data_IF_567909249097
#
_entry.id   IF_567909249097
#
_cell.length_a   1.000
_cell.length_b   1.000
_cell.length_c   1.000
_cell.angle_alpha   90.00
_cell.angle_beta   90.00
_cell.angle_gamma   90.00
#
_symmetry.space_group_name_H-M   'P 1'
#
loop_
_entity.id
_entity.type
_entity.pdbx_description
1 polymer ?
#
# COMPACT_ATOMS: atom_id res chain seq x y z
N UNK A 1 -6.18 0.58 41.04
CA UNK A 1 -5.10 0.90 39.68
C UNK A 1 -4.34 -0.24 38.99
N UNK A 2 -4.28 -1.87 39.83
CA UNK A 2 -3.82 -2.64 39.26
C UNK A 2 -4.38 -3.29 37.95
N UNK A 3 -5.92 -3.15 38.67
CA UNK A 3 -7.33 -3.58 37.73
C UNK A 3 -7.54 -2.81 36.68
N UNK A 4 -6.95 -1.76 37.07
CA UNK A 4 -7.24 -0.52 35.27
C UNK A 4 -6.27 -0.98 34.63
N UNK A 5 -5.06 -0.91 34.99
CA UNK A 5 -3.87 -1.64 34.23
C UNK A 5 -4.52 -3.09 33.30
N UNK A 6 -4.79 -4.03 34.08
CA UNK A 6 -5.42 -5.29 33.43
C UNK A 6 -6.68 -4.92 32.60
N UNK A 7 -7.58 -4.09 32.43
CA UNK A 7 -8.55 -3.59 31.40
C UNK A 7 -8.05 -3.14 30.60
N UNK A 8 -7.18 -1.92 30.68
CA UNK A 8 -6.79 -1.27 29.71
C UNK A 8 -5.69 -2.62 28.57
N UNK A 9 -5.40 -3.30 29.27
CA UNK A 9 -4.06 -4.37 28.60
C UNK A 9 -4.95 -5.62 27.71
N UNK A 10 -6.42 -5.56 28.65
CA UNK A 10 -7.24 -6.68 27.70
C UNK A 10 -7.95 -6.01 27.04
N UNK A 11 -8.60 -4.59 26.74
CA UNK A 11 -8.93 -3.90 26.01
C UNK A 11 -7.98 -3.38 24.68
N UNK A 12 -6.68 -3.33 25.10
CA UNK A 12 -5.80 -3.49 23.69
C UNK A 12 -5.14 -4.65 23.11
N UNK A 13 -5.24 -5.50 23.81
CA UNK A 13 -4.87 -7.21 23.19
C UNK A 13 -6.42 -7.23 22.61
N UNK A 14 -7.53 -6.90 22.77
CA UNK A 14 -8.49 -7.02 21.83
C UNK A 14 -9.04 -6.14 20.73
N UNK A 15 -8.67 -5.25 20.42
CA UNK A 15 -7.95 -4.50 19.51
C UNK A 15 -6.75 -4.50 18.68
N UNK A 16 -6.03 -5.57 19.29
CA UNK A 16 -4.80 -6.26 18.25
C UNK A 16 -5.01 -7.09 17.74
N UNK A 17 -6.02 -7.48 17.75
CA UNK A 17 -6.50 -9.16 17.01
C UNK A 17 -6.70 -8.91 15.29
N UNK A 18 -5.56 -9.81 14.66
CA UNK A 18 -5.85 -9.27 13.57
C UNK A 18 -6.81 -9.20 12.56
N UNK A 19 -8.32 -9.93 13.00
CA UNK A 19 -9.38 -9.59 12.40
C UNK A 19 -10.21 -9.04 12.36
N UNK A 20 -10.25 -8.08 13.65
CA UNK A 20 -10.94 -6.90 13.85
C UNK A 20 -9.98 -6.09 13.13
N UNK A 21 -8.64 -5.71 13.43
CA UNK A 21 -8.00 -4.85 12.73
C UNK A 21 -7.98 -4.91 11.19
N UNK A 22 -8.36 -5.90 10.58
CA UNK A 22 -8.08 -5.84 9.06
C UNK A 22 -9.48 -4.93 8.55
N UNK A 23 -10.67 -5.82 9.12
CA UNK A 23 -12.30 -5.70 9.10
C UNK A 23 -12.33 -3.82 9.26
N UNK A 24 -12.24 -3.48 10.57
CA UNK A 24 -12.42 -2.44 10.84
C UNK A 24 -11.27 -1.13 10.34
N UNK A 25 -9.89 -1.37 10.43
CA UNK A 25 -8.54 -0.74 10.04
C UNK A 25 -8.48 -1.12 8.34
N UNK A 26 -8.11 -1.92 8.17
CA UNK A 26 -7.38 -2.21 6.35
C UNK A 26 -8.27 -2.02 5.66
N UNK A 27 -10.35 -2.81 5.74
CA UNK A 27 -10.27 -2.68 4.85
C UNK A 27 -11.06 -0.96 4.24
N UNK A 28 -11.61 -0.30 5.29
CA UNK A 28 -12.13 0.85 5.74
C UNK A 28 -10.91 1.97 4.80
N UNK A 29 -8.93 1.34 5.14
CA UNK A 29 -8.26 2.39 4.25
C UNK A 29 -8.37 1.95 3.03
N UNK A 30 -8.56 0.51 2.08
CA UNK A 30 -8.35 0.78 0.83
C UNK A 30 -9.46 1.42 0.35
N UNK A 31 -11.22 1.10 1.06
CA UNK A 31 -11.95 1.94 0.70
C UNK A 31 -11.67 3.22 0.08
N UNK A 32 -11.03 3.80 1.18
CA UNK A 32 -10.58 5.64 1.15
C UNK A 32 -9.81 5.69 0.01
N UNK A 33 -8.58 4.76 -0.28
CA UNK A 33 -8.05 5.09 -1.10
C UNK A 33 -8.64 4.78 -2.75
N UNK A 34 -9.38 3.65 -2.93
CA UNK A 34 -10.35 3.06 -4.19
C UNK A 34 -11.68 3.85 -4.20
N UNK A 35 -11.70 5.19 -3.43
CA UNK A 35 -13.04 5.55 -3.62
C UNK A 35 -13.07 6.26 -4.94
N UNK A 36 -14.37 6.03 -6.08
CA UNK A 36 -14.68 6.38 -7.44
C UNK A 36 -16.21 7.32 -7.30
N UNK A 37 -16.63 8.53 -8.04
CA UNK A 37 -18.07 8.41 -8.02
C UNK A 37 -18.79 7.71 -8.74
N UNK A 38 -18.21 6.65 -9.39
CA UNK A 38 -19.14 5.96 -10.73
C UNK A 38 -20.40 5.43 -9.98
N UNK A 39 -21.40 5.47 -10.84
CA UNK A 39 -22.52 5.13 -9.91
C UNK A 39 -23.13 3.24 -10.01
N UNK A 40 -22.13 2.96 -10.52
CA UNK A 40 -22.13 1.70 -10.28
C UNK A 40 -21.48 0.55 -9.18
N UNK A 41 -21.59 -0.36 -8.20
CA UNK A 41 -20.84 -0.95 -7.49
C UNK A 41 -19.82 -1.60 -8.15
N UNK A 42 -20.32 -2.47 -9.07
CA UNK A 42 -18.89 -3.21 -9.95
C UNK A 42 -17.76 -2.13 -10.26
N UNK A 43 -18.00 -0.91 -10.84
CA UNK A 43 -17.10 -0.06 -11.65
C UNK A 43 -16.56 0.83 -10.09
N UNK A 44 -16.73 0.66 -9.12
CA UNK A 44 -16.41 1.27 -7.70
C UNK A 44 -15.70 -0.09 -7.33
N UNK A 45 -15.66 -1.14 -7.32
CA UNK A 45 -14.72 -2.34 -6.83
C UNK A 45 -13.78 -2.67 -7.83
N UNK A 46 -14.02 -2.32 -9.27
CA UNK A 46 -13.12 -2.20 -9.89
C UNK A 46 -12.01 -1.19 -10.09
N UNK A 47 -12.56 -0.29 -9.78
CA UNK A 47 -11.42 0.78 -9.24
C UNK A 47 -10.84 0.85 -7.93
N UNK A 48 -12.18 0.52 -7.04
CA UNK A 48 -10.72 -0.04 -5.68
C UNK A 48 -9.08 -1.03 -5.76
N UNK A 49 -9.59 -2.35 -6.46
CA UNK A 49 -9.04 -2.98 -6.99
C UNK A 49 -7.68 -2.63 -7.45
N UNK A 50 -7.93 -1.76 -8.68
CA UNK A 50 -6.91 -0.97 -9.56
C UNK A 50 -6.22 -0.41 -8.59
N UNK A 51 -6.59 0.50 -7.97
CA UNK A 51 -5.91 1.21 -6.58
C UNK A 51 -4.84 0.49 -5.59
N UNK A 52 -5.59 -0.70 -5.45
CA UNK A 52 -5.09 -1.79 -4.38
C UNK A 52 -3.50 -2.64 -5.35
N UNK A 53 -3.58 -2.91 -6.59
CA UNK A 53 -2.73 -3.09 -7.67
C UNK A 53 -2.10 -1.99 -8.32
N UNK A 54 -2.48 -0.64 -7.83
CA UNK A 54 -1.27 0.19 -8.08
C UNK A 54 -1.29 1.25 -7.49
N UNK A 55 -1.03 1.48 -5.91
CA UNK A 55 -1.40 2.46 -4.45
C UNK A 55 -1.58 3.62 -4.88
N UNK A 56 -0.41 3.72 -6.29
CA UNK A 56 0.11 5.21 -6.58
C UNK A 56 -1.02 6.02 -7.43
N UNK A 57 -2.06 4.88 -8.34
CA UNK A 57 -2.74 5.78 -8.73
C UNK A 57 -4.07 6.06 -7.75
N UNK A 58 -4.32 5.77 -6.86
CA UNK A 58 -5.12 6.09 -5.74
C UNK A 58 -4.80 7.30 -4.75
N UNK A 59 -3.37 7.05 -4.50
CA UNK A 59 -2.72 7.93 -3.97
C UNK A 59 -2.54 9.55 -4.57
N UNK A 60 -2.19 9.62 -6.21
CA UNK A 60 -2.73 10.68 -7.06
C UNK A 60 -3.55 11.58 -6.69
N UNK A 61 -4.68 10.76 -6.45
CA UNK A 61 -6.42 11.69 -6.76
C UNK A 61 -6.22 12.17 -4.85
N UNK A 62 -5.75 11.70 -4.16
CA UNK A 62 -5.89 11.55 -2.36
C UNK A 62 -4.72 12.70 -2.36
N UNK A 63 -3.65 12.60 -2.43
CA UNK A 63 -2.53 13.55 -2.10
C UNK A 63 -2.54 15.03 -3.22
N UNK A 64 -2.13 14.61 -4.43
CA UNK A 64 -1.98 15.60 -5.47
C UNK A 64 -3.06 16.46 -6.23
N UNK A 65 -4.16 16.25 -6.26
CA UNK A 65 -5.68 16.80 -6.46
C UNK A 65 -5.74 17.62 -5.43
N UNK A 66 -6.15 18.88 -5.18
CA UNK A 66 -6.37 20.27 -4.16
C UNK A 66 -7.59 19.57 -3.44
N UNK A 67 -7.66 20.27 -2.30
CA UNK A 67 -8.81 20.27 -1.37
C UNK A 67 -10.02 21.08 -2.35
N UNK A 68 -9.95 21.37 -3.41
CA UNK A 68 -11.41 22.36 -3.25
C UNK A 68 -11.98 21.64 -4.42
N UNK A 69 -13.45 21.48 -3.89
CA UNK A 69 -14.30 20.65 -4.43
C UNK A 69 -14.38 20.62 -6.65
N UNK A 70 -14.14 21.59 -6.90
CA UNK A 70 -13.91 22.42 -8.48
C UNK A 70 -12.83 20.85 -8.98
N UNK A 71 -11.38 21.27 -8.52
CA UNK A 71 -10.48 20.28 -9.17
C UNK A 71 -10.34 18.61 -8.42
N UNK A 72 -10.86 18.58 -6.98
CA UNK A 72 -11.41 17.02 -7.38
C UNK A 72 -12.55 16.74 -7.71
N UNK A 73 -13.53 17.31 -8.39
CA UNK A 73 -14.67 16.97 -9.15
C UNK A 73 -14.08 16.90 -10.79
N UNK A 74 -13.10 17.77 -11.20
CA UNK A 74 -13.09 17.70 -12.80
C UNK A 74 -11.66 16.56 -12.69
N UNK A 75 -11.09 15.96 -12.23
CA UNK A 75 -10.39 15.44 -11.68
C UNK A 75 -10.77 13.75 -12.56
N UNK A 76 -12.19 13.54 -12.70
CA UNK A 76 -13.31 12.42 -12.89
C UNK A 76 -13.34 12.72 -14.07
N UNK A 77 -13.33 14.08 -14.61
CA UNK A 77 -13.37 13.52 -16.90
C UNK A 77 -12.36 13.12 -17.18
N UNK A 78 -12.90 12.85 -18.38
CA UNK A 78 -12.14 12.58 -20.13
C UNK A 78 -11.40 13.75 -20.32
N UNK A 79 -10.01 13.59 -21.35
CA UNK A 79 -9.55 14.30 -21.88
C UNK A 79 -10.19 15.14 -22.86
N UNK A 80 -11.37 14.39 -23.40
CA UNK A 80 -12.22 15.32 -24.55
C UNK A 80 -12.85 16.65 -23.47
N UNK A 81 -13.23 16.25 -22.06
CA UNK A 81 -13.84 17.82 -21.68
C UNK A 81 -12.90 18.91 -21.77
N UNK A 82 -11.28 18.58 -21.42
CA UNK A 82 -10.86 19.79 -21.57
C UNK A 82 -10.46 20.21 -22.91
N UNK A 83 -10.07 22.06 -22.57
CA UNK A 83 -9.81 23.10 -24.04
C UNK A 83 -8.45 23.91 -22.83
N UNK A 84 -7.87 24.36 -24.33
CA UNK A 84 -6.75 25.51 -23.71
C UNK A 84 -7.36 26.46 -23.93
N UNK A 85 -6.89 27.63 -23.92
CA UNK A 85 -7.56 29.18 -23.72
C UNK A 85 -7.89 29.82 -25.42
N UNK A 86 -7.05 28.85 -26.25
CA UNK A 86 -7.66 28.76 -27.65
C UNK A 86 -8.19 28.19 -28.05
N UNK A 87 -9.68 27.15 -27.11
CA UNK A 87 -10.74 25.83 -27.58
C UNK A 87 -9.98 24.93 -28.28
N UNK A 88 -8.41 24.91 -28.55
CA UNK A 88 -8.66 23.56 -28.78
C UNK A 88 -8.45 22.28 -27.60
N UNK A 89 -9.18 21.28 -27.85
CA UNK A 89 -9.03 20.40 -26.79
C UNK A 89 -7.78 19.88 -26.77
N UNK A 90 -7.51 18.88 -25.43
CA UNK A 90 -6.56 18.85 -25.19
C UNK A 90 -6.69 17.50 -25.10
N UNK A 91 -5.51 16.97 -26.11
CA UNK A 91 -5.54 15.56 -25.94
C UNK A 91 -4.40 14.70 -24.77
N UNK A 92 -4.84 15.13 -23.50
CA UNK A 92 -4.02 14.62 -22.37
C UNK A 92 -5.10 15.40 -20.81
N UNK A 93 -5.16 14.20 -20.29
CA UNK A 93 -5.97 14.90 -18.77
C UNK A 93 -4.77 16.07 -18.27
N UNK A 94 -5.34 17.19 -17.74
CA UNK A 94 -4.80 18.28 -17.31
C UNK A 94 -4.38 17.71 -15.44
N UNK A 95 -3.71 16.94 -15.20
CA UNK A 95 -3.58 16.50 -14.06
C UNK A 95 -1.97 15.69 -13.91
N UNK A 96 -1.34 16.08 -12.24
CA UNK A 96 -0.32 15.73 -12.12
C UNK A 96 1.20 16.37 -12.58
N UNK A 97 2.04 15.79 -13.47
CA UNK A 97 3.06 15.77 -14.26
C UNK A 97 3.12 16.76 -15.27
N UNK A 98 1.47 16.62 -16.11
CA UNK A 98 1.17 17.98 -17.05
C UNK A 98 -0.29 18.44 -16.94
N UNK A 99 -0.26 19.09 -15.27
CA UNK A 99 -1.08 19.39 -14.86
C UNK A 99 -1.17 21.21 -15.06
N UNK A 100 -2.38 21.74 -15.86
CA UNK A 100 -3.03 22.76 -15.80
C UNK A 100 -3.73 23.16 -14.78
N UNK A 101 -3.72 24.82 -14.51
CA UNK A 101 -4.62 25.36 -13.77
C UNK A 101 -6.11 25.77 -14.60
N UNK A 102 -7.16 26.28 -13.97
CA UNK A 102 -8.81 26.43 -14.58
C UNK A 102 -8.10 27.61 -14.78
N UNK A 103 -8.83 28.09 -15.88
CA UNK A 103 -8.91 29.52 -16.00
C UNK A 103 -9.42 29.90 -15.17
N UNK A 104 -8.99 31.71 -15.17
CA UNK A 104 -9.30 33.03 -14.62
C UNK A 104 -10.70 33.58 -14.76
N UNK A 105 -11.40 32.93 -15.83
CA UNK A 105 -12.56 33.68 -16.53
C UNK A 105 -13.96 33.35 -15.79
N UNK A 106 -13.98 34.34 -14.93
CA UNK A 106 -15.52 34.20 -14.19
C UNK A 106 -16.48 33.85 -14.58
N UNK A 107 -17.21 34.12 -15.73
CA UNK A 107 -18.30 33.74 -16.30
C UNK A 107 -18.13 32.17 -16.28
N UNK A 108 -17.10 31.71 -17.06
CA UNK A 108 -16.76 30.47 -17.12
C UNK A 108 -17.05 29.36 -15.99
N UNK A 109 -15.87 29.84 -15.02
CA UNK A 109 -15.75 29.36 -13.36
C UNK A 109 -17.41 29.41 -13.30
N UNK A 110 -18.06 30.23 -13.18
CA UNK A 110 -19.29 30.58 -12.60
C UNK A 110 -20.16 28.80 -13.06
N UNK A 111 -20.36 28.78 -14.41
CA UNK A 111 -20.96 27.96 -15.01
C UNK A 111 -20.53 26.57 -14.38
N UNK A 112 -19.17 26.64 -14.60
CA UNK A 112 -18.42 25.24 -14.22
C UNK A 112 -18.87 24.86 -12.73
N UNK A 113 -18.64 25.92 -11.41
CA UNK A 113 -19.09 25.44 -10.23
C UNK A 113 -20.94 25.09 -10.45
N UNK A 114 -21.71 25.37 -11.14
CA UNK A 114 -22.88 24.46 -11.38
C UNK A 114 -23.18 23.12 -11.18
N UNK A 115 -21.64 22.78 -12.12
CA UNK A 115 -21.82 21.33 -12.34
C UNK A 115 -21.20 20.76 -11.33
N UNK A 116 -20.00 21.51 -10.50
CA UNK A 116 -19.71 20.85 -9.48
C UNK A 116 -20.01 20.37 -7.91
N UNK A 117 -21.52 21.43 -8.26
CA UNK A 117 -21.93 21.47 -6.87
C UNK A 117 -22.91 20.73 -6.90
N UNK A 118 -23.63 19.96 -8.27
CA UNK A 118 -24.24 18.63 -8.46
C UNK A 118 -23.67 17.43 -8.05
N UNK A 119 -22.24 17.40 -8.43
CA UNK A 119 -21.52 16.44 -8.33
C UNK A 119 -20.97 16.00 -6.82
N UNK A 120 -20.70 17.16 -6.11
CA UNK A 120 -20.04 17.39 -4.72
C UNK A 120 -20.97 17.73 -3.59
N UNK A 121 -20.83 16.94 -2.35
CA UNK A 121 -21.32 16.81 -0.86
C UNK A 121 -20.48 17.16 -0.27
N UNK A 122 -20.64 17.66 1.09
CA UNK A 122 -19.98 17.83 2.22
C UNK A 122 -19.79 16.62 2.93
N UNK A 123 -18.87 15.76 3.51
CA UNK A 123 -18.58 14.63 4.17
C UNK A 123 -19.59 15.18 5.56
N UNK A 124 -20.61 14.65 6.34
CA UNK A 124 -20.87 14.79 7.66
C UNK A 124 -19.60 14.69 8.16
N UNK A 125 -20.04 15.15 10.01
CA UNK A 125 -18.78 14.75 11.35
C UNK A 125 -18.88 13.23 11.67
N UNK A 126 -20.10 12.44 11.49
CA UNK A 126 -20.10 11.21 11.35
C UNK A 126 -19.26 10.12 10.58
N UNK A 127 -19.56 10.77 9.07
CA UNK A 127 -18.66 9.96 8.01
C UNK A 127 -17.28 10.72 8.37
N UNK A 128 -16.69 12.14 8.63
CA UNK A 128 -15.72 12.11 8.41
C UNK A 128 -14.54 11.81 9.99
N UNK A 129 -15.28 11.41 11.15
CA UNK A 129 -14.82 10.18 12.16
C UNK A 129 -14.84 9.40 11.92
N UNK A 130 -16.02 8.32 11.18
CA UNK A 130 -15.49 7.53 10.09
C UNK A 130 -14.88 6.96 9.69
N UNK A 131 -14.23 7.84 8.61
CA UNK A 131 -12.64 7.81 7.83
C UNK A 131 -11.93 7.56 8.97
N UNK A 132 -11.37 8.05 9.93
CA UNK A 132 -10.55 8.25 10.57
C UNK A 132 -10.39 7.35 11.44
N UNK A 133 -11.08 6.12 11.17
CA UNK A 133 -11.16 4.99 12.32
C UNK A 133 -10.07 4.09 11.64
N UNK A 134 -10.11 3.87 10.97
CA UNK A 134 -8.77 3.21 9.36
C UNK A 134 -7.25 3.77 10.11
N UNK A 135 -7.24 5.16 10.28
CA UNK A 135 -5.92 5.52 10.93
C UNK A 135 -5.81 5.65 12.75
N UNK A 136 -6.83 5.59 13.18
CA UNK A 136 -6.66 4.99 14.72
C UNK A 136 -5.70 3.42 14.38
N UNK A 137 -6.50 2.41 14.01
CA UNK A 137 -5.77 1.25 14.05
C UNK A 137 -4.34 1.17 13.36
N UNK A 138 -4.41 1.79 12.28
CA UNK A 138 -2.74 1.58 11.52
C UNK A 138 -2.09 2.72 12.76
N UNK A 139 -2.33 3.73 13.26
CA UNK A 139 -0.91 4.67 14.67
C UNK A 139 -1.20 3.44 15.74
N UNK A 140 -2.39 2.59 16.31
CA UNK A 140 -2.08 1.73 17.35
C UNK A 140 -1.27 0.46 16.87
N UNK A 141 -0.95 0.08 15.19
CA UNK A 141 -0.07 -0.91 15.66
C UNK A 141 1.51 -0.42 14.96
N UNK A 142 1.50 0.65 14.80
CA UNK A 142 2.86 1.07 14.65
C UNK A 142 3.29 1.43 15.85
N UNK A 143 2.42 1.94 17.19
CA UNK A 143 3.17 2.42 18.50
C UNK A 143 3.42 0.39 18.76
N UNK A 144 2.58 0.17 18.79
CA UNK A 144 2.74 -1.58 19.12
C UNK A 144 3.95 -1.96 18.57
N UNK A 145 4.38 -2.06 17.37
CA UNK A 145 5.36 -2.44 16.35
C UNK A 145 6.80 -1.68 17.36
N UNK A 146 6.48 -0.36 17.67
CA UNK A 146 7.79 0.46 18.10
C UNK A 146 8.11 -0.01 19.63
N UNK A 147 6.55 -0.34 20.65
CA UNK A 147 6.67 -0.80 21.51
C UNK A 147 7.69 -2.18 21.56
N UNK A 148 7.28 -3.13 20.87
CA UNK A 148 7.95 -4.60 20.74
C UNK A 148 9.34 -4.39 20.58
N UNK A 149 9.96 -3.37 19.00
CA UNK A 149 11.62 -3.38 19.00
C UNK A 149 12.04 -2.68 20.31
N UNK A 150 11.24 -1.95 21.24
CA UNK A 150 11.91 -0.55 22.11
C UNK A 150 11.99 -2.11 23.57
N UNK A 151 11.54 -3.02 23.54
CA UNK A 151 11.25 -4.29 24.82
C UNK A 151 10.55 -3.21 26.17
N UNK A 152 9.78 -2.21 25.55
CA UNK A 152 9.03 -1.51 26.61
C UNK A 152 7.53 -2.21 27.27
N UNK A 153 7.38 -3.14 25.91
CA UNK A 153 5.83 -3.81 26.30
C UNK A 153 5.93 -5.05 25.66
N UNK A 154 5.37 -6.37 26.24
CA UNK A 154 5.31 -7.78 25.72
C UNK A 154 4.10 -7.76 25.31
N UNK A 155 4.05 -7.49 23.67
CA UNK A 155 2.64 -7.63 22.70
C UNK A 155 3.07 -9.55 22.29
N UNK A 156 1.74 -9.90 22.43
CA UNK A 156 1.79 -11.24 21.75
C UNK A 156 2.12 -11.26 20.29
N UNK A 157 1.88 -10.56 19.62
CA UNK A 157 1.73 -10.48 17.89
C UNK A 157 1.94 -9.18 17.62
N UNK A 158 2.95 -9.22 16.56
CA UNK A 158 3.14 -7.95 15.79
C UNK A 158 1.98 -7.66 14.94
N UNK A 159 1.70 -6.35 14.61
CA UNK A 159 0.70 -5.57 13.72
C UNK A 159 1.54 -5.53 12.33
N UNK A 160 1.39 -6.71 11.30
CA UNK A 160 1.67 -6.11 10.18
C UNK A 160 1.00 -5.62 9.32
N UNK A 161 0.07 -6.10 9.50
CA UNK A 161 -0.84 -5.55 8.10
C UNK A 161 -1.44 -3.91 8.18
N UNK A 162 -1.70 -3.39 9.73
CA UNK A 162 -1.42 -2.04 10.07
C UNK A 162 -0.31 -1.30 9.57
N UNK A 163 1.42 -1.80 9.41
CA UNK A 163 2.18 -1.74 9.00
C UNK A 163 2.42 -1.07 7.59
N UNK A 164 2.32 -2.72 6.74
CA UNK A 164 1.60 -2.80 5.56
C UNK A 164 1.15 -1.65 5.04
N UNK A 165 -0.29 -1.54 5.46
CA UNK A 165 -1.14 -0.16 4.72
C UNK A 165 -1.02 1.05 5.58
N UNK A 166 0.58 1.00 6.45
CA UNK A 166 0.58 2.61 7.29
C UNK A 166 0.84 4.10 6.10
N UNK A 167 1.10 3.62 5.03
CA UNK A 167 1.35 4.49 3.48
C UNK A 167 0.13 5.04 3.14
N UNK A 168 -1.15 4.50 4.17
CA UNK A 168 -2.27 5.10 3.92
C UNK A 168 -2.51 6.57 4.44
N UNK A 169 -2.03 6.54 5.20
CA UNK A 169 -2.28 7.75 6.43
C UNK A 169 -2.70 8.91 5.82
N UNK A 170 -1.89 9.57 5.13
CA UNK A 170 -1.71 11.06 4.37
C UNK A 170 -3.40 10.74 3.81
N UNK A 171 -3.61 10.11 2.89
CA UNK A 171 -5.05 10.09 2.17
C UNK A 171 -6.30 10.09 3.45
N UNK A 172 -6.04 9.16 4.23
CA UNK A 172 -7.30 8.97 5.12
C UNK A 172 -7.19 10.38 5.82
N UNK A 173 -6.37 10.87 6.39
CA UNK A 173 -6.12 12.24 7.25
C UNK A 173 -6.83 13.64 6.68
N UNK A 174 -6.26 12.98 5.01
CA UNK A 174 -6.67 14.13 4.35
C UNK A 174 -8.43 14.23 3.60
N UNK A 175 -8.59 12.95 3.86
CA UNK A 175 -10.26 12.44 3.50
C UNK A 175 -10.99 12.74 4.94
N UNK A 176 -10.50 13.18 6.00
CA UNK A 176 -10.91 13.41 7.23
C UNK A 176 -10.88 14.80 7.63
N UNK A 177 -9.95 15.54 7.10
CA UNK A 177 -10.23 17.45 7.32
C UNK A 177 -10.85 18.05 5.80
N UNK A 178 -10.52 17.32 4.94
CA UNK A 178 -11.15 18.32 3.30
C UNK A 178 -12.31 17.74 3.79
N UNK A 179 -12.88 16.30 3.49
CA UNK A 179 -14.06 16.21 3.95
C UNK A 179 -15.56 16.51 2.42
N UNK A 180 -15.00 17.19 1.39
CA UNK A 180 -15.41 17.08 0.28
C UNK A 180 -15.19 15.89 -0.26
N UNK A 181 -16.81 15.19 -1.09
CA UNK A 181 -16.75 13.89 -1.27
C UNK A 181 -17.57 14.37 -2.52
N UNK A 182 -17.64 13.45 -3.97
CA UNK A 182 -18.05 13.20 -5.25
C UNK A 182 -18.78 12.46 -5.27
N UNK A 183 -20.02 12.25 -5.37
CA UNK A 183 -21.29 11.40 -4.92
C UNK A 183 -21.79 11.38 -6.36
N UNK A 184 -21.98 11.86 -6.99
CA UNK A 184 -22.48 11.91 -8.89
C UNK A 184 -20.75 11.85 -9.64
N UNK A 185 -21.20 11.25 -10.50
CA UNK A 185 -20.38 10.16 -11.84
C UNK A 185 -20.01 11.95 -12.52
N UNK A 186 -18.73 12.71 -12.69
CA UNK A 186 -18.99 13.93 -13.36
C UNK A 186 -18.97 13.72 -14.35
N UNK A 187 -18.52 12.70 -15.63
CA UNK A 187 -18.80 12.15 -16.83
C UNK A 187 -20.02 12.84 -17.20
N UNK A 188 -21.05 12.07 -16.53
CA UNK A 188 -22.81 11.67 -16.89
C UNK A 188 -23.37 13.48 -16.50
N UNK A 189 -22.77 14.11 -15.61
CA UNK A 189 -23.23 15.67 -15.76
C UNK A 189 -22.70 16.75 -16.26
N UNK A 190 -21.44 16.56 -16.48
CA UNK A 190 -20.56 17.56 -17.31
C UNK A 190 -21.22 16.79 -18.80
N UNK A 191 -21.65 16.09 -19.30
CA UNK A 191 -21.60 15.64 -20.74
C UNK A 191 -21.38 16.68 -21.93
N UNK A 192 -22.04 17.93 -21.93
CA UNK A 192 -22.02 19.29 -22.90
C UNK A 192 -21.04 20.10 -22.67
N UNK A 193 -20.54 19.94 -21.29
CA UNK A 193 -19.71 21.21 -21.44
C UNK A 193 -18.00 20.84 -21.04
N UNK A 194 -17.75 21.78 -21.63
CA UNK A 194 -15.61 21.99 -21.43
C UNK A 194 -15.69 22.79 -20.74
N UNK A 195 -14.22 22.19 -20.17
CA UNK A 195 -13.65 22.80 -18.48
C UNK A 195 -12.18 23.53 -19.75
N UNK A 196 -12.27 25.24 -18.97
CA UNK A 196 -11.11 25.78 -19.86
C UNK A 196 -10.09 25.38 -19.22
N UNK A 197 -8.71 25.22 -19.63
CA UNK A 197 -7.43 25.10 -19.14
C UNK A 197 -6.68 26.35 -19.22
N UNK A 198 -5.27 26.66 -18.30
CA UNK A 198 -4.54 27.81 -18.56
C UNK A 198 -3.28 26.63 -17.87
N UNK A 199 -2.50 27.80 -18.57
CA UNK A 199 -0.92 27.83 -18.21
C UNK A 199 -0.57 27.78 -16.64
N UNK A 200 0.04 26.73 -15.52
CA UNK A 200 0.14 27.37 -14.46
C UNK A 200 1.58 28.10 -14.44
N UNK A 201 1.34 28.56 -13.50
CA UNK A 201 3.18 29.80 -13.16
C UNK A 201 4.07 28.45 -13.04
N UNK A 202 5.42 28.92 -13.62
CA UNK A 202 6.61 27.86 -13.25
C UNK A 202 6.46 26.88 -11.92
N UNK A 203 6.37 27.79 -10.67
CA UNK A 203 6.52 27.79 -9.42
C UNK A 203 5.88 26.38 -9.05
N UNK A 204 4.09 26.74 -10.07
CA UNK A 204 2.87 25.47 -9.27
C UNK A 204 3.54 24.54 -9.94
N UNK A 205 3.92 24.58 -11.22
CA UNK A 205 4.18 23.42 -12.54
C UNK A 205 5.11 22.60 -11.39
N UNK A 206 6.23 23.47 -11.16
CA UNK A 206 7.40 22.54 -10.27
C UNK A 206 6.97 21.63 -9.76
N UNK A 207 6.32 22.86 -8.24
CA UNK A 207 5.71 22.33 -6.74
C UNK A 207 4.87 20.73 -7.19
N UNK A 208 3.83 20.73 -8.48
CA UNK A 208 3.06 19.65 -8.80
C UNK A 208 3.99 18.62 -9.13
N UNK A 209 5.21 18.59 -9.85
CA UNK A 209 5.94 17.65 -10.65
C UNK A 209 6.81 17.06 -9.21
N UNK A 210 7.02 17.65 -8.66
CA UNK A 210 7.88 17.47 -7.00
C UNK A 210 6.59 16.56 -6.04
N UNK A 211 5.47 17.16 -6.13
CA UNK A 211 4.72 16.30 -4.98
C UNK A 211 4.24 15.32 -5.47
N UNK A 212 4.16 14.63 -7.01
CA UNK A 212 3.62 13.75 -7.55
C UNK A 212 4.64 12.60 -7.74
N UNK A 213 6.22 13.04 -7.94
CA UNK A 213 7.82 11.98 -7.99
C UNK A 213 7.35 11.73 -6.19
N UNK A 214 7.55 12.19 -5.61
CA UNK A 214 7.19 11.80 -4.02
C UNK A 214 6.06 10.90 -3.52
N UNK A 215 4.73 11.37 -4.34
CA UNK A 215 4.17 10.02 -3.95
C UNK A 215 4.43 8.72 -4.52
N UNK A 216 5.16 8.84 -5.85
CA UNK A 216 5.43 8.06 -6.30
C UNK A 216 6.70 7.08 -5.26
N UNK A 217 7.38 7.31 -5.79
CA UNK A 217 8.58 7.10 -4.28
C UNK A 217 8.10 6.46 -2.91
N UNK A 218 7.02 7.66 -2.55
CA UNK A 218 6.61 6.86 -1.21
C UNK A 218 5.92 5.62 -1.13
N UNK A 219 4.96 5.33 -2.15
CA UNK A 219 4.20 4.12 -2.38
C UNK A 219 4.63 3.03 -2.99
N UNK A 220 6.10 2.94 -3.81
CA UNK A 220 7.64 2.15 -3.70
C UNK A 220 8.10 2.09 -2.45
N UNK A 221 8.74 2.43 -1.73
CA UNK A 221 9.61 2.58 -0.75
C UNK A 221 8.96 1.86 0.71
N UNK A 222 7.97 2.81 0.40
CA UNK A 222 7.15 2.91 2.20
C UNK A 222 6.49 1.68 2.87
N UNK A 223 6.05 0.64 1.87
CA UNK A 223 5.89 -0.52 2.06
C UNK A 223 7.03 -1.62 2.07
N UNK A 224 8.03 -1.38 2.16
CA UNK A 224 9.42 -2.38 2.10
C UNK A 224 9.64 -2.01 3.71
N UNK A 225 9.59 -1.25 4.64
CA UNK A 225 10.00 -0.91 5.97
C UNK A 225 9.11 -2.51 7.07
N UNK A 226 8.02 -2.31 6.17
CA UNK A 226 7.50 -3.82 6.88
C UNK A 226 7.96 -4.96 6.55
N UNK A 227 8.49 -5.52 5.39
CA UNK A 227 9.54 -6.49 4.82
C UNK A 227 10.56 -6.22 5.99
N UNK A 228 11.41 -5.34 6.00
CA UNK A 228 12.40 -5.37 6.92
C UNK A 228 12.15 -5.46 8.41
N UNK A 229 11.13 -5.14 8.42
CA UNK A 229 10.64 -5.06 10.13
C UNK A 229 10.27 -6.70 10.39
N UNK A 230 9.24 -7.32 9.41
CA UNK A 230 9.12 -8.65 9.27
C UNK A 230 10.15 -9.69 9.73
N UNK A 231 11.30 -9.12 8.78
CA UNK A 231 12.33 -10.00 8.90
C UNK A 231 12.79 -10.08 10.21
N UNK A 232 13.39 -8.89 11.06
CA UNK A 232 13.81 -8.89 12.65
C UNK A 232 13.24 -9.35 13.77
N UNK A 233 11.64 -9.92 13.61
CA UNK A 233 10.34 -9.75 14.45
C UNK A 233 10.78 -11.57 15.38
N UNK A 234 10.93 -11.12 16.24
CA UNK A 234 10.73 -13.06 17.06
C UNK A 234 9.60 -13.54 17.16
N UNK A 235 9.19 -14.50 17.63
CA UNK A 235 9.99 -15.62 17.29
C UNK A 235 10.71 -15.85 16.09
N UNK A 236 11.89 -15.86 16.12
CA UNK A 236 12.87 -15.71 14.67
C UNK A 236 12.94 -16.88 13.43
N UNK A 237 11.81 -17.81 14.16
CA UNK A 237 10.53 -18.19 12.86
C UNK A 237 9.74 -17.29 11.79
N UNK A 238 9.84 -17.58 10.42
CA UNK A 238 9.30 -16.60 9.45
C UNK A 238 9.89 -15.53 8.93
N UNK A 239 11.34 -15.93 8.42
CA UNK A 239 11.72 -15.56 7.44
C UNK A 239 10.58 -15.92 6.16
N UNK A 240 9.96 -16.85 6.03
CA UNK A 240 8.65 -17.06 5.71
C UNK A 240 7.31 -15.98 5.72
N UNK A 241 7.54 -14.88 6.75
CA UNK A 241 6.72 -13.68 6.62
C UNK A 241 6.95 -12.82 5.81
N UNK A 242 8.11 -12.75 5.80
CA UNK A 242 9.35 -11.17 5.11
C UNK A 242 8.95 -11.62 3.55
N UNK A 243 9.10 -12.82 2.98
CA UNK A 243 9.17 -13.55 1.95
C UNK A 243 7.44 -13.31 1.47
N UNK A 244 6.54 -13.67 2.22
CA UNK A 244 5.14 -13.62 1.85
C UNK A 244 4.85 -11.94 1.16
N UNK A 245 4.81 -11.01 2.35
CA UNK A 245 5.03 -9.29 2.34
C UNK A 245 6.55 -9.10 0.95
N UNK A 246 7.72 -9.87 1.04
CA UNK A 246 7.60 -8.95 -0.33
C UNK A 246 7.15 -9.57 -1.51
N UNK A 247 6.58 -10.50 -1.88
CA UNK A 247 5.75 -10.75 -2.82
C UNK A 247 4.35 -9.70 -2.72
N UNK A 248 3.81 -9.15 -1.93
CA UNK A 248 2.93 -8.06 -1.81
C UNK A 248 3.84 -6.98 -2.45
N UNK A 249 4.81 -6.21 -1.84
CA UNK A 249 5.45 -4.76 -1.59
C UNK A 249 6.40 -5.40 -3.31
N UNK A 250 7.05 -6.62 -3.72
CA UNK A 250 7.51 -6.43 -5.18
C UNK A 250 6.12 -6.31 -6.65
N UNK A 251 4.88 -6.55 -6.32
CA UNK A 251 3.85 -5.84 -7.29
C UNK A 251 3.45 -4.66 -7.21
N UNK A 252 3.17 -4.15 -6.10
CA UNK A 252 2.98 -2.86 -5.37
C UNK A 252 4.26 -1.94 -6.09
N UNK A 253 5.63 -2.34 -6.18
CA UNK A 253 6.80 -2.13 -6.67
C UNK A 253 7.03 -1.38 -8.42
N UNK A 254 6.41 -2.64 -8.39
CA UNK A 254 6.78 -2.88 -10.29
C UNK A 254 5.30 -1.65 -11.00
N UNK A 255 3.99 -1.75 -10.32
CA UNK A 255 3.04 -1.67 -10.56
C UNK A 255 2.97 0.20 -10.52
N UNK A 256 3.27 0.68 -9.88
CA UNK A 256 3.68 2.10 -8.93
C UNK A 256 4.62 2.64 -10.30
N UNK A 257 6.15 1.60 -10.30
CA UNK A 257 6.71 2.35 -11.12
C UNK A 257 6.08 2.38 -12.44
N UNK A 258 5.83 1.25 -12.98
CA UNK A 258 4.83 1.44 -14.15
C UNK A 258 3.61 2.56 -14.19
N UNK A 259 2.92 2.86 -13.30
CA UNK A 259 2.16 3.25 -13.23
C UNK A 259 2.59 5.32 -13.16
N UNK A 260 3.72 5.31 -12.74
CA UNK A 260 4.40 6.84 -12.60
C UNK A 260 5.30 6.57 -14.12
N UNK A 261 5.65 5.69 -14.73
CA UNK A 261 6.72 6.35 -15.92
C UNK A 261 5.27 6.35 -16.87
N UNK A 262 4.33 5.73 -17.15
CA UNK A 262 3.32 5.88 -17.69
C UNK A 262 2.62 7.43 -17.62
N UNK A 263 2.73 8.07 -16.33
CA UNK A 263 2.31 9.57 -16.13
C UNK A 263 3.10 10.35 -16.68
N UNK A 264 4.46 10.39 -16.24
CA UNK A 264 5.00 11.52 -17.22
C UNK A 264 4.96 10.24 -18.99
N UNK A 265 5.24 9.62 -19.61
CA UNK A 265 5.18 9.85 -20.91
C UNK A 265 4.26 10.31 -21.52
N UNK A 266 2.97 9.70 -21.35
CA UNK A 266 2.08 9.31 -22.30
C UNK A 266 0.45 10.77 -22.74
N UNK A 267 0.95 11.66 -23.33
CA UNK A 267 0.30 12.33 -23.57
C UNK A 267 -1.07 11.29 -24.86
N UNK A 268 -2.59 11.90 -24.08
CA UNK A 268 -3.76 10.98 -24.48
C UNK A 268 -4.33 10.69 -23.18
N UNK A 269 -4.03 9.36 -22.73
CA UNK A 269 -4.16 7.73 -22.42
C UNK A 269 -4.23 7.48 -21.21
N UNK A 270 -3.79 8.15 -19.85
CA UNK A 270 -3.14 7.38 -18.79
C UNK A 270 -4.58 6.95 -17.96
N UNK A 271 -5.12 8.37 -17.76
CA UNK A 271 -6.49 8.06 -17.20
C UNK A 271 -7.94 8.30 -18.06
N UNK A 272 -7.40 7.65 -18.73
CA UNK A 272 -8.68 7.19 -19.64
C UNK A 272 -7.65 6.07 -19.65
N UNK A 273 -7.86 4.91 -18.76
CA UNK A 273 -7.32 3.62 -18.13
C UNK A 273 -7.83 2.44 -19.44
N UNK A 274 -6.95 2.77 -20.62
CA UNK A 274 -7.92 2.81 -22.36
C UNK A 274 -7.38 2.24 -23.30
N UNK A 275 -5.96 1.54 -22.47
CA UNK A 275 -5.25 0.63 -23.33
C UNK A 275 -6.02 -0.71 -22.36
N UNK A 276 -7.05 -1.43 -22.84
CA UNK A 276 -7.47 -2.43 -21.26
C UNK A 276 -6.41 -3.05 -20.49
N UNK A 277 -5.49 -3.49 -21.38
CA UNK A 277 -4.27 -4.16 -21.04
C UNK A 277 -3.52 -3.98 -19.10
N UNK A 278 -3.21 -2.47 -19.35
CA UNK A 278 -2.84 -1.99 -17.67
C UNK A 278 -3.70 -1.92 -16.24
N UNK A 279 -4.92 -1.67 -17.46
CA UNK A 279 -6.14 -1.33 -16.41
C UNK A 279 -5.96 -3.03 -15.91
N UNK A 280 -5.79 -3.91 -16.98
CA UNK A 280 -6.71 -5.40 -16.50
C UNK A 280 -5.33 -6.07 -15.87
N UNK A 281 -4.13 -5.14 -15.70
CA UNK A 281 -2.95 -5.99 -15.40
C UNK A 281 -3.30 -5.41 -13.71
N UNK A 282 -3.60 -3.75 -13.61
CA UNK A 282 -3.98 -3.31 -11.92
C UNK A 282 -4.76 -3.90 -11.38
N UNK A 283 -6.18 -4.59 -12.25
CA UNK A 283 -7.01 -5.16 -11.43
C UNK A 283 -6.60 -6.44 -11.00
N UNK A 284 -5.93 -7.26 -11.61
CA UNK A 284 -5.74 -8.63 -11.54
C UNK A 284 -4.45 -8.21 -10.78
N UNK A 285 -3.58 -8.25 -10.50
CA UNK A 285 -2.21 -7.66 -9.25
C UNK A 285 -3.27 -7.19 -7.84
N UNK A 286 -4.68 -5.88 -8.08
CA UNK A 286 -5.15 -5.59 -6.95
C UNK A 286 -5.82 -6.78 -6.30
N UNK A 287 -6.46 -7.69 -7.15
CA UNK A 287 -7.03 -9.17 -6.92
C UNK A 287 -6.38 -9.99 -6.64
N UNK A 288 -4.96 -10.23 -6.74
CA UNK A 288 -4.37 -11.19 -6.18
C UNK A 288 -4.07 -10.76 -4.62
N UNK A 289 -3.01 -9.12 -4.58
CA UNK A 289 -2.94 -8.40 -3.23
C UNK A 289 -3.92 -8.51 -2.45
N UNK A 290 -5.56 -8.86 -2.53
CA UNK A 290 -6.32 -8.50 -1.69
C UNK A 290 -7.04 -10.33 -1.32
N UNK A 291 -6.60 -11.16 -2.43
CA UNK A 291 -6.17 -12.39 -1.83
C UNK A 291 -5.13 -12.57 -0.98
N UNK A 292 -3.31 -12.19 -1.46
CA UNK A 292 -2.35 -12.28 -0.40
C UNK A 292 -2.69 -11.29 1.09
N UNK A 293 -3.52 -10.15 0.88
CA UNK A 293 -3.80 -9.47 2.18
C UNK A 293 -4.56 -10.54 3.43
N UNK A 294 -5.69 -11.33 2.78
CA UNK A 294 -6.79 -11.78 3.34
C UNK A 294 -5.59 -13.15 4.04
N UNK A 295 -5.36 -13.94 3.13
CA UNK A 295 -4.50 -14.75 3.41
C UNK A 295 -3.17 -14.30 4.58
N UNK A 296 -3.01 -13.31 4.69
CA UNK A 296 -1.53 -13.19 5.61
C UNK A 296 -2.63 -12.60 7.07
N UNK A 297 -3.89 -11.90 6.76
CA UNK A 297 -5.03 -12.08 7.94
C UNK A 297 -5.05 -13.41 8.36
N UNK A 298 -5.10 -13.80 7.97
CA UNK A 298 -5.55 -15.60 8.56
C UNK A 298 -4.61 -16.19 9.13
N UNK A 299 -2.98 -16.25 8.38
CA UNK A 299 -2.03 -16.90 8.78
C UNK A 299 -1.06 -15.76 9.94
N UNK A 300 -1.81 -14.97 10.46
CA UNK A 300 -1.18 -14.10 11.09
C UNK A 300 -2.17 -14.45 12.55
N UNK A 301 -2.91 -14.97 12.68
CA UNK A 301 -3.98 -15.22 14.10
C UNK A 301 -3.37 -16.79 13.79
N UNK A 302 -3.15 -17.37 13.15
CA UNK A 302 -2.65 -18.74 13.56
C UNK A 302 -1.13 -19.36 13.03
N UNK A 303 -0.19 -18.96 13.97
CA UNK A 303 1.67 -19.39 14.02
C UNK A 303 1.80 -20.43 13.08
N UNK A 304 0.86 -21.80 13.80
CA UNK A 304 0.95 -23.46 13.18
C UNK A 304 0.80 -23.48 11.92
N UNK A 305 0.05 -22.19 10.68
CA UNK A 305 -0.19 -22.43 9.40
C UNK A 305 0.67 -22.60 8.41
N UNK A 306 1.34 -21.24 9.39
CA UNK A 306 2.96 -20.95 8.79
C UNK A 306 3.58 -22.20 8.29
N UNK A 307 3.50 -23.12 9.23
CA UNK A 307 4.33 -24.48 9.37
C UNK A 307 3.98 -25.50 7.84
N UNK A 308 2.41 -25.39 8.44
CA UNK A 308 1.57 -26.20 7.58
C UNK A 308 1.57 -25.68 6.28
N UNK A 309 1.76 -24.83 5.56
CA UNK A 309 1.85 -24.63 4.74
C UNK A 309 3.21 -24.37 3.84
N UNK A 310 3.98 -23.55 4.37
CA UNK A 310 5.71 -23.23 4.33
C UNK A 310 6.52 -24.28 4.61
N UNK A 311 6.46 -25.40 5.58
CA UNK A 311 7.13 -26.47 5.95
C UNK A 311 7.81 -26.25 7.76
N UNK A 312 8.58 -26.95 8.13
CA UNK A 312 9.22 -26.53 9.27
C UNK A 312 10.07 -25.18 9.64
N UNK A 313 10.63 -25.13 8.69
CA UNK A 313 11.66 -24.05 8.66
C UNK A 313 11.49 -22.65 9.03
N UNK A 314 9.74 -22.89 8.69
CA UNK A 314 9.04 -21.45 9.01
C UNK A 314 8.68 -21.79 10.97
N UNK A 315 9.30 -22.37 11.37
CA UNK A 315 8.72 -22.85 13.17
C UNK A 315 10.20 -22.74 13.73
N UNK A 316 11.05 -23.16 13.35
CA UNK A 316 12.39 -23.05 14.21
C UNK A 316 13.01 -21.45 14.51
N UNK A 317 13.82 -22.04 15.86
CA UNK A 317 14.29 -20.89 16.02
C UNK A 317 15.92 -20.94 15.36
N UNK A 318 16.56 -19.30 15.39
CA UNK A 318 17.86 -19.39 14.40
C UNK A 318 19.09 -20.34 15.11
N UNK A 319 18.76 -20.97 16.70
CA UNK A 319 19.96 -21.44 17.21
C UNK A 319 20.09 -23.05 16.43
N UNK A 320 19.24 -23.58 15.85
CA UNK A 320 18.59 -24.66 14.81
C UNK A 320 19.21 -24.72 13.62
N UNK A 321 18.63 -23.33 12.76
CA UNK A 321 18.61 -23.64 11.40
C UNK A 321 20.10 -23.34 11.03
N UNK A 322 21.27 -22.56 11.56
CA UNK A 322 22.87 -22.54 11.32
C UNK A 322 23.10 -23.60 11.66
N UNK A 323 22.49 -24.58 12.86
CA UNK A 323 22.94 -25.83 13.11
C UNK A 323 23.10 -26.82 12.03
N UNK A 324 21.65 -27.03 11.34
CA UNK A 324 21.62 -27.81 10.23
C UNK A 324 22.36 -27.38 8.86
N UNK A 325 22.57 -26.30 8.57
CA UNK A 325 23.01 -25.53 7.24
C UNK A 325 24.67 -26.03 7.44
N UNK A 326 24.92 -26.13 8.29
CA UNK A 326 26.48 -26.46 8.87
C UNK A 326 26.91 -28.34 8.58
N UNK A 327 25.72 -28.65 9.06
CA UNK A 327 25.35 -29.83 9.01
C UNK A 327 26.01 -30.36 6.95
N UNK A 328 25.13 -29.98 6.41
CA UNK A 328 25.56 -30.30 5.10
C UNK A 328 26.59 -29.68 4.27
N UNK A 329 27.42 -28.72 5.03
CA UNK A 329 28.65 -27.54 4.45
C UNK A 329 29.87 -28.59 4.97
N UNK A 330 30.11 -29.44 6.45
CA UNK A 330 30.66 -29.81 6.28
C UNK A 330 30.66 -32.00 7.09
N UNK A 331 31.60 -32.52 6.23
CA UNK A 331 32.16 -33.49 6.33
C UNK A 331 33.02 -33.04 7.59
N UNK A 332 32.66 -33.31 8.89
CA UNK A 332 33.33 -33.46 9.90
C UNK A 332 34.15 -34.78 9.65
N UNK A 333 35.57 -34.52 9.72
CA UNK A 333 36.71 -35.53 10.07
C UNK A 333 37.01 -35.85 11.59
N UNK A 334 36.03 -36.74 12.25
CA UNK A 334 36.00 -36.47 13.85
C UNK A 334 37.65 -36.67 14.16
N UNK A 335 38.28 -36.28 14.90
CA UNK A 335 39.95 -36.95 15.73
C UNK A 335 39.79 -38.03 15.89
N UNK A 336 39.33 -39.32 15.90
CA UNK A 336 39.32 -40.57 15.93
C UNK A 336 40.22 -41.29 14.56
N UNK A 337 39.43 -40.88 13.70
CA UNK A 337 40.22 -41.37 12.31
C UNK A 337 41.88 -41.35 11.73
N UNK A 338 42.91 -40.68 13.05
CA UNK A 338 44.12 -40.43 13.03
C UNK A 338 45.28 -41.16 13.23
N UNK A 339 44.15 -42.40 14.67
CA UNK A 339 45.29 -43.44 15.26
C UNK A 339 45.37 -44.77 14.75
N UNK A 340 45.00 -44.69 13.42
CA UNK A 340 44.79 -46.32 12.87
C UNK A 340 45.45 -46.54 11.21
N UNK A 341 46.46 -44.98 11.02
CA UNK A 341 47.40 -45.19 10.06
C UNK A 341 49.14 -45.12 10.60
N UNK A 342 49.73 -45.80 10.90
CA UNK A 342 51.20 -45.89 10.93
C UNK A 342 51.32 -46.85 12.05
N UNK A 343 51.78 -47.88 12.33
CA UNK A 343 52.61 -48.92 11.47
C UNK A 343 52.35 -49.82 11.29
N UNK A 344 52.14 -51.19 10.08
CA UNK A 344 52.45 -52.56 10.19
C UNK A 344 53.16 -52.79 8.94
N UNK A 345 54.47 -53.18 8.75
CA UNK A 345 55.09 -54.23 8.25
C UNK A 345 56.42 -54.16 8.36
N UNK A 346 57.32 -55.33 8.64
CA UNK A 346 56.38 -57.06 8.90
C UNK A 346 57.59 -57.38 9.70
N UNK A 347 57.54 -58.51 9.77
CA UNK A 347 58.10 -59.47 10.89
C UNK A 347 59.48 -59.77 9.45
N UNK A 348 61.16 -59.55 10.63
CA UNK A 348 61.26 -61.25 10.52
C UNK A 348 62.56 -61.04 11.71
N UNK A 349 63.08 -62.56 12.13
CA UNK A 349 64.86 -62.61 12.15
C UNK A 349 65.73 -61.95 13.18
N UNK A 350 65.70 -62.90 14.29
CA UNK A 350 66.84 -63.63 15.01
C UNK A 350 67.45 -63.23 16.01
N UNK A 351 67.78 -64.18 17.15
CA UNK A 351 68.84 -64.32 18.06
C UNK A 351 69.41 -63.10 18.26
N UNK A 352 70.36 -63.08 20.09
CA UNK A 352 70.36 -63.85 20.67
C UNK A 352 70.52 -63.21 22.04
#
# INVERSE_FOLDING_TARGET
>A
MEQEKSSIAQLINVLLDPIPQYVTGCLPALLIIGESPMNSFTKKLAWMLICLGCPFVGLIFNLNIGSEPESRCIYWLQADFFTDVSGNSLNYRPFGVRSLTLSKNQKHKRTLMTYVDRCTAKASVLERLSSLLPAYYIIVGILAGISMVTESVVCDEWPFIPLLLSWTIPAILRRGIVGNLIVKDPNVEFKLQKVVMDQPNDDDRYHKRCTVALTALASIIYPWITVVLAYYSPPIGFFCRSKFITVICSIWTFNNLLGFLCHCYEGKNLFDLGKGMLRVLFFISGFIVAILLFVLSLLAKNNEWWVGLFGDSCGAPISEQIRDDHRFGSKVITPQDKQTRLITAPEDMTYT
#
